data_IF_037384645604
#
_entry.id   IF_037384645604
#
_cell.length_a   1.000
_cell.length_b   1.000
_cell.length_c   1.000
_cell.angle_alpha   90.00
_cell.angle_beta   90.00
_cell.angle_gamma   90.00
#
_symmetry.space_group_name_H-M   'P 1'
#
loop_
_entity.id
_entity.type
_entity.pdbx_description
1 polymer ?
#
# COMPACT_ATOMS: atom_id res chain seq x y z
N UNK A 1 -22.27 14.60 -16.75
CA UNK A 1 -21.22 13.65 -15.80
C UNK A 1 -20.53 13.38 -16.16
N UNK A 2 -20.58 12.44 -17.49
CA UNK A 2 -19.03 11.98 -18.41
C UNK A 2 -18.74 13.01 -19.57
N UNK A 3 -19.66 13.65 -19.94
CA UNK A 3 -19.84 14.52 -20.99
C UNK A 3 -20.50 16.08 -20.56
N UNK A 4 -19.57 15.93 -19.06
CA UNK A 4 -19.76 17.80 -19.10
C UNK A 4 -18.60 18.52 -19.25
N UNK A 5 -18.96 19.59 -20.25
CA UNK A 5 -17.93 20.37 -20.81
C UNK A 5 -16.65 20.01 -20.22
N UNK A 6 -16.49 20.14 -19.21
CA UNK A 6 -14.96 19.98 -18.60
C UNK A 6 -13.74 18.88 -18.90
N UNK A 7 -14.78 17.81 -19.01
CA UNK A 7 -13.71 16.58 -19.64
C UNK A 7 -13.75 16.25 -21.17
N UNK A 8 -13.88 17.38 -21.84
CA UNK A 8 -14.18 17.58 -23.47
C UNK A 8 -12.75 16.95 -23.79
N UNK A 9 -11.66 17.34 -23.61
CA UNK A 9 -10.28 16.77 -23.70
C UNK A 9 -10.08 15.41 -22.94
N UNK A 10 -10.29 15.26 -21.99
CA UNK A 10 -9.86 14.15 -21.40
C UNK A 10 -10.53 12.51 -21.65
N UNK A 11 -9.87 11.67 -21.47
CA UNK A 11 -10.28 10.07 -21.97
C UNK A 11 -10.61 9.59 -20.24
N UNK A 12 -11.86 8.91 -20.39
CA UNK A 12 -12.46 8.73 -19.48
C UNK A 12 -12.52 7.01 -19.59
N UNK A 13 -12.01 6.19 -18.36
CA UNK A 13 -12.45 4.73 -18.78
C UNK A 13 -13.37 4.44 -17.46
N UNK A 14 -14.69 3.89 -17.77
CA UNK A 14 -15.60 3.57 -16.61
C UNK A 14 -16.28 2.45 -16.69
N UNK A 15 -15.70 1.56 -15.78
CA UNK A 15 -16.47 0.46 -15.23
C UNK A 15 -17.11 -0.05 -14.28
N UNK A 16 -18.66 -0.32 -14.32
CA UNK A 16 -19.39 -0.79 -13.26
C UNK A 16 -19.79 -1.94 -13.37
N UNK A 17 -19.93 -2.90 -12.81
CA UNK A 17 -19.99 -4.62 -12.80
C UNK A 17 -20.89 -4.74 -11.11
N UNK A 18 -22.20 -5.06 -11.30
CA UNK A 18 -22.52 -5.73 -10.83
C UNK A 18 -22.03 -7.21 -9.65
N UNK A 19 -21.28 -6.85 -8.31
CA UNK A 19 -20.30 -7.91 -7.67
C UNK A 19 -21.31 -9.10 -7.29
N UNK A 20 -22.95 -9.30 -7.39
CA UNK A 20 -23.84 -10.75 -6.98
C UNK A 20 -24.10 -11.71 -8.31
N UNK A 21 -24.09 -10.55 -9.28
CA UNK A 21 -24.29 -11.50 -10.68
C UNK A 21 -23.45 -11.28 -12.18
N UNK A 22 -22.28 -10.54 -11.53
CA UNK A 22 -21.35 -10.48 -12.59
C UNK A 22 -22.38 -9.58 -13.47
N UNK A 23 -23.03 -8.75 -14.03
CA UNK A 23 -23.72 -8.26 -15.08
C UNK A 23 -22.81 -6.47 -15.11
N UNK A 24 -22.41 -5.94 -16.36
CA UNK A 24 -21.80 -5.33 -16.53
C UNK A 24 -23.15 -4.08 -16.86
N UNK A 25 -22.92 -3.18 -15.50
CA UNK A 25 -23.93 -2.42 -15.76
C UNK A 25 -23.97 -1.06 -16.41
N UNK A 26 -22.36 -0.48 -16.36
CA UNK A 26 -21.64 0.75 -17.22
C UNK A 26 -20.73 -0.20 -17.77
N UNK A 27 -19.88 0.16 -19.40
CA UNK A 27 -19.08 0.40 -19.82
C UNK A 27 -18.72 1.58 -20.87
N UNK A 28 -17.58 2.29 -20.41
CA UNK A 28 -17.48 3.85 -21.09
C UNK A 28 -15.75 3.24 -21.09
N UNK A 29 -15.35 3.02 -22.86
CA UNK A 29 -14.12 2.81 -22.45
C UNK A 29 -12.73 1.84 -22.11
N UNK A 30 -13.69 1.49 -21.50
CA UNK A 30 -13.62 0.27 -20.45
C UNK A 30 -11.74 -1.08 -20.78
N UNK A 31 -11.99 -1.39 -21.88
CA UNK A 31 -10.50 -1.44 -22.80
C UNK A 31 -9.74 -1.11 -23.10
N UNK A 32 -9.60 0.05 -22.65
CA UNK A 32 -8.79 1.07 -23.24
C UNK A 32 -7.63 0.93 -21.90
N UNK A 33 -6.57 1.29 -22.21
CA UNK A 33 -4.84 1.35 -21.15
C UNK A 33 -5.28 2.71 -20.77
N UNK A 34 -4.78 3.38 -19.60
CA UNK A 34 -4.49 4.33 -19.38
C UNK A 34 -3.41 4.24 -18.05
N UNK A 35 -2.82 5.68 -17.92
CA UNK A 35 -2.00 5.63 -16.80
C UNK A 35 -2.94 5.73 -15.57
N UNK A 36 -2.50 4.29 -14.73
CA UNK A 36 -3.19 4.46 -13.41
C UNK A 36 -3.23 4.90 -12.06
N UNK A 37 -1.99 5.71 -12.23
CA UNK A 37 -1.51 6.60 -11.05
C UNK A 37 -1.53 5.74 -9.94
N UNK A 38 -2.12 6.17 -8.81
CA UNK A 38 -1.97 5.84 -7.57
C UNK A 38 -2.88 3.97 -7.59
N UNK A 39 -3.76 3.94 -8.56
CA UNK A 39 -4.99 3.26 -8.78
C UNK A 39 -3.73 1.51 -8.56
N UNK A 40 -2.48 1.41 -9.23
CA UNK A 40 -1.39 0.93 -9.70
C UNK A 40 -1.36 -0.35 -7.98
N UNK A 41 -1.20 0.74 -7.05
CA UNK A 41 -1.57 -0.08 -5.73
C UNK A 41 -2.26 -1.26 -5.75
N UNK A 42 -3.77 -1.28 -5.56
CA UNK A 42 -4.96 -2.54 -5.41
C UNK A 42 -3.96 -3.56 -6.36
N UNK A 43 -3.21 -3.65 -7.90
CA UNK A 43 -2.52 -4.43 -7.82
C UNK A 43 -1.81 -4.93 -6.62
N UNK A 44 -0.96 -3.92 -6.31
CA UNK A 44 0.36 -4.49 -5.38
C UNK A 44 0.53 -4.73 -4.04
N UNK A 45 -1.06 -4.27 -4.08
CA UNK A 45 -1.19 -4.58 -2.13
C UNK A 45 -1.84 -6.18 -1.74
N UNK A 46 -3.08 -6.79 -2.77
CA UNK A 46 -3.13 -7.96 -2.81
C UNK A 46 -1.61 -8.95 -2.93
N UNK A 47 -0.72 -8.87 -4.08
CA UNK A 47 0.49 -9.41 -4.24
C UNK A 47 1.59 -9.45 -3.24
N UNK A 48 1.36 -8.55 -2.70
CA UNK A 48 2.09 -7.98 -1.02
C UNK A 48 1.87 -9.55 -0.22
N UNK A 49 0.46 -9.29 0.19
CA UNK A 49 -0.40 -10.05 1.06
C UNK A 49 -0.34 -11.67 0.92
N UNK A 50 -0.08 -11.86 -0.26
CA UNK A 50 -0.38 -13.24 -1.19
C UNK A 50 1.71 -13.74 -0.79
N UNK A 51 2.45 -12.96 -1.51
CA UNK A 51 3.73 -13.25 -0.82
C UNK A 51 4.41 -13.15 0.07
N UNK A 52 4.19 -12.56 1.23
CA UNK A 52 4.36 -12.08 2.09
C UNK A 52 3.77 -12.69 3.60
N UNK A 53 2.84 -13.04 3.48
CA UNK A 53 1.56 -13.50 3.95
C UNK A 53 0.75 -12.25 4.89
N UNK A 54 -0.07 -12.43 5.24
CA UNK A 54 -1.17 -11.12 5.97
C UNK A 54 -0.41 -10.61 7.50
N UNK A 55 0.43 -10.96 8.19
CA UNK A 55 1.19 -10.91 9.34
C UNK A 55 2.32 -9.74 9.14
N UNK A 56 2.95 -9.74 8.07
CA UNK A 56 4.32 -9.50 8.07
C UNK A 56 4.37 -8.04 7.72
N UNK A 57 5.26 -7.68 9.52
CA UNK A 57 6.03 -6.39 9.90
C UNK A 57 6.70 -6.19 8.98
N UNK A 58 7.64 -4.85 8.75
CA UNK A 58 8.52 -4.66 9.08
C UNK A 58 9.79 -4.72 10.03
N UNK A 59 10.68 -5.63 9.60
CA UNK A 59 11.80 -5.64 10.51
C UNK A 59 12.47 -4.49 10.85
N UNK A 60 12.58 -4.10 11.70
CA UNK A 60 13.74 -3.35 12.20
C UNK A 60 14.79 -3.99 13.73
N UNK A 61 15.72 -4.00 13.01
CA UNK A 61 17.54 -5.01 13.66
C UNK A 61 16.95 -4.20 15.21
N UNK A 62 17.73 -4.88 16.55
CA UNK A 62 17.65 -4.27 17.44
C UNK A 62 19.28 -3.70 17.13
N UNK A 63 19.69 -2.49 17.72
CA UNK A 63 21.07 -2.03 18.52
C UNK A 63 21.88 -3.11 19.31
N UNK A 64 23.52 -3.20 19.19
CA UNK A 64 23.62 -4.53 20.26
C UNK A 64 23.75 -3.31 20.98
N UNK A 65 23.50 -4.67 22.49
CA UNK A 65 23.73 -4.26 23.60
C UNK A 65 24.97 -3.54 24.41
N UNK A 66 24.69 -2.54 25.23
CA UNK A 66 26.03 -1.76 25.33
C UNK A 66 26.71 -2.28 26.64
N UNK A 67 27.38 -3.36 26.78
CA UNK A 67 28.10 -3.77 28.06
C UNK A 67 28.49 -2.20 29.27
N UNK A 68 27.38 -2.55 30.33
CA UNK A 68 27.80 -1.61 31.56
C UNK A 68 28.84 -2.31 32.14
N UNK A 69 30.63 -1.34 31.73
CA UNK A 69 31.44 -1.84 32.62
C UNK A 69 30.95 -1.51 34.38
N UNK A 70 30.90 -2.35 35.33
CA UNK A 70 30.93 -1.81 36.32
C UNK A 70 32.16 -0.80 37.19
N UNK A 71 31.66 0.14 37.04
CA UNK A 71 32.88 0.73 38.30
C UNK A 71 32.81 0.42 39.57
N UNK A 72 33.84 -0.08 40.10
CA UNK A 72 33.86 -0.65 41.42
C UNK A 72 34.46 1.10 42.33
N UNK A 73 33.14 1.48 43.32
CA UNK A 73 33.41 2.29 44.01
C UNK A 73 34.39 2.26 45.12
N UNK A 74 36.02 2.78 45.13
CA UNK A 74 36.71 2.58 46.22
C UNK A 74 36.06 3.43 47.40
N UNK A 75 35.42 2.80 48.86
CA UNK A 75 35.68 3.72 49.75
C UNK A 75 35.65 2.69 50.74
N UNK A 76 36.97 3.02 51.83
CA UNK A 76 37.29 2.44 52.76
C UNK A 76 38.41 3.03 53.46
N UNK A 77 38.06 4.52 54.69
CA UNK A 77 39.09 4.55 55.89
C UNK A 77 40.07 4.98 55.77
N UNK A 78 40.52 6.05 56.05
CA UNK A 78 40.93 6.39 57.44
C UNK A 78 40.51 7.25 57.84
#
# INVERSE_FOLDING_TARGET
>A
MVADPKFRSAQLGILVVDPTTGDTLVSHNAGKLFIPASNQKILTGPRRCTCWGPTSASARPSPPRARSSMARSAATSW
#
